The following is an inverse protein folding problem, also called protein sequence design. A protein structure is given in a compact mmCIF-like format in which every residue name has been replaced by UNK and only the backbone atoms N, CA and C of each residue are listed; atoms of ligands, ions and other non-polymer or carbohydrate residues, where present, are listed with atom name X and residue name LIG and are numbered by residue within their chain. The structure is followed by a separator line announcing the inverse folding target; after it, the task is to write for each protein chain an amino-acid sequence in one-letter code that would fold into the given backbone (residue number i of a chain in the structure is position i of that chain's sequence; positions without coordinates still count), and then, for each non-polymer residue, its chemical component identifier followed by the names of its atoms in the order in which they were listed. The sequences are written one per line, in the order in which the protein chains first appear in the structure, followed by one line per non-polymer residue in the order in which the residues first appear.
data_IF_248261239015
#
_entry.id   IF_248261239015
#
_cell.length_a   1.000
_cell.length_b   1.000
_cell.length_c   1.000
_cell.angle_alpha   90.00
_cell.angle_beta   90.00
_cell.angle_gamma   90.00
#
_symmetry.space_group_name_H-M   'P 1'
#
loop_
_entity.id
_entity.type
_entity.pdbx_description
1 polymer ?
#
# COMPACT_ATOMS: atom_id res chain seq x y z
N UNK A 1 40.11 -67.45 43.07
CA UNK A 1 41.07 -68.06 42.51
C UNK A 1 41.20 -68.28 41.16
N UNK A 2 41.82 -67.94 40.21
CA UNK A 2 42.31 -68.31 38.90
C UNK A 2 40.85 -68.45 37.95
N UNK A 3 40.57 -67.17 37.21
CA UNK A 3 41.28 -66.91 35.58
C UNK A 3 41.46 -68.08 34.03
N UNK A 4 40.67 -67.35 33.18
CA UNK A 4 40.94 -67.10 31.75
C UNK A 4 39.31 -68.08 31.35
N UNK A 5 38.68 -66.94 30.78
CA UNK A 5 38.06 -67.29 29.54
C UNK A 5 38.74 -66.34 28.02
N UNK A 6 38.92 -67.28 27.27
CA UNK A 6 39.39 -66.18 25.52
C UNK A 6 38.69 -66.18 24.52
N UNK A 7 38.38 -65.16 23.98
CA UNK A 7 37.73 -64.94 22.87
C UNK A 7 37.98 -65.23 21.11
N UNK A 8 36.97 -65.90 20.30
CA UNK A 8 37.59 -65.77 19.18
C UNK A 8 36.23 -66.32 18.56
N UNK A 9 36.19 -65.37 17.15
CA UNK A 9 34.63 -64.53 16.49
C UNK A 9 35.21 -65.41 14.75
N UNK A 10 34.19 -65.53 14.38
CA UNK A 10 33.63 -65.89 12.93
C UNK A 10 34.17 -65.20 11.91
N UNK A 11 34.67 -65.22 10.80
CA UNK A 11 34.51 -64.27 9.71
C UNK A 11 34.14 -64.90 8.19
N UNK A 12 33.31 -64.73 7.03
CA UNK A 12 32.97 -65.61 6.19
C UNK A 12 33.15 -64.49 4.89
N UNK A 13 33.87 -65.69 3.97
CA UNK A 13 34.35 -65.09 2.25
C UNK A 13 33.01 -64.87 1.53
N UNK A 14 32.90 -64.25 0.67
CA UNK A 14 32.36 -64.11 -0.39
C UNK A 14 32.30 -64.43 -1.61
N UNK A 15 31.09 -65.47 -2.45
CA UNK A 15 31.14 -65.93 -3.76
C UNK A 15 31.32 -64.43 -4.64
N UNK A 16 32.10 -64.69 -5.72
CA UNK A 16 31.95 -63.52 -7.27
C UNK A 16 31.01 -64.08 -7.67
N UNK A 17 30.20 -63.11 -8.39
CA UNK A 17 28.89 -63.01 -9.12
C UNK A 17 29.30 -62.03 -10.36
N UNK A 18 29.17 -62.44 -11.58
CA UNK A 18 30.10 -61.66 -12.55
C UNK A 18 28.44 -60.53 -12.88
N UNK A 19 29.20 -59.96 -13.60
CA UNK A 19 27.53 -58.31 -13.79
C UNK A 19 27.69 -58.90 -15.41
N UNK A 20 26.14 -58.21 -16.06
CA UNK A 20 25.90 -58.44 -16.94
C UNK A 20 26.24 -57.25 -18.02
N UNK A 21 26.08 -56.95 -19.21
CA UNK A 21 26.28 -56.07 -20.32
C UNK A 21 25.60 -54.59 -19.96
N UNK A 22 25.96 -53.59 -20.34
CA UNK A 22 25.48 -52.02 -20.09
C UNK A 22 24.60 -52.24 -21.33
N UNK A 23 23.19 -52.52 -21.34
CA UNK A 23 22.43 -52.16 -22.70
C UNK A 23 22.25 -50.32 -23.13
N UNK A 24 23.43 -50.14 -23.95
CA UNK A 24 23.36 -48.41 -24.14
C UNK A 24 22.31 -47.69 -24.67
N UNK A 25 21.12 -47.25 -23.87
CA UNK A 25 19.71 -46.59 -24.42
C UNK A 25 20.08 -45.60 -25.35
N UNK A 26 19.81 -45.36 -26.33
CA UNK A 26 19.73 -44.33 -27.06
C UNK A 26 19.30 -42.61 -26.99
N UNK A 27 20.81 -42.11 -26.53
CA UNK A 27 20.32 -40.77 -25.93
C UNK A 27 19.85 -39.56 -26.96
N UNK A 28 19.63 -39.71 -28.07
CA UNK A 28 18.90 -39.17 -28.75
C UNK A 28 17.09 -39.27 -28.53
N UNK A 29 16.50 -40.13 -28.31
CA UNK A 29 15.19 -40.55 -27.81
C UNK A 29 15.03 -39.94 -26.52
N UNK A 30 16.04 -39.61 -25.48
CA UNK A 30 15.54 -39.06 -24.22
C UNK A 30 15.61 -37.81 -24.46
N UNK A 31 16.59 -36.89 -25.19
CA UNK A 31 16.49 -35.59 -25.61
C UNK A 31 15.37 -35.34 -26.13
N UNK A 32 14.33 -35.87 -26.99
CA UNK A 32 13.14 -35.67 -27.76
C UNK A 32 11.88 -35.81 -26.81
N UNK A 33 12.50 -36.31 -25.90
CA UNK A 33 11.14 -36.67 -24.58
C UNK A 33 11.26 -35.61 -23.35
N UNK A 34 12.30 -34.69 -23.43
CA UNK A 34 12.54 -33.48 -22.32
C UNK A 34 12.05 -32.24 -23.58
N UNK A 35 12.49 -32.35 -24.61
CA UNK A 35 11.63 -30.89 -25.68
C UNK A 35 10.27 -30.94 -25.70
N UNK A 36 9.35 -32.76 -25.42
CA UNK A 36 8.23 -32.51 -25.35
C UNK A 36 7.66 -31.44 -24.53
N UNK A 37 7.90 -32.11 -23.09
CA UNK A 37 7.39 -31.69 -21.73
C UNK A 37 8.29 -30.15 -21.34
N UNK A 38 9.39 -29.41 -22.06
CA UNK A 38 9.16 -28.21 -22.53
C UNK A 38 7.66 -27.75 -23.25
N UNK A 39 7.69 -28.07 -24.21
CA UNK A 39 6.46 -27.54 -24.82
C UNK A 39 4.86 -27.41 -24.01
N UNK A 40 4.84 -28.07 -22.98
CA UNK A 40 3.33 -28.07 -22.62
C UNK A 40 3.22 -27.17 -21.25
N UNK A 41 4.21 -26.43 -21.26
CA UNK A 41 4.38 -25.27 -20.19
C UNK A 41 4.29 -23.84 -20.69
N UNK A 42 3.54 -23.88 -21.84
CA UNK A 42 3.63 -22.21 -22.11
C UNK A 42 2.08 -22.23 -22.87
N UNK A 43 0.83 -22.74 -21.94
CA UNK A 43 -0.32 -22.29 -22.33
C UNK A 43 -0.41 -21.44 -20.64
N UNK A 44 0.16 -20.08 -20.23
CA UNK A 44 0.05 -19.38 -19.74
C UNK A 44 -1.97 -18.18 -20.25
N UNK A 45 -2.52 -19.02 -19.26
CA UNK A 45 -3.84 -17.79 -19.99
C UNK A 45 -3.88 -17.13 -19.82
N UNK A 46 -3.78 -16.11 -19.99
CA UNK A 46 -3.85 -14.39 -19.64
C UNK A 46 -4.95 -14.70 -19.35
N UNK A 47 -5.97 -14.72 -18.46
CA UNK A 47 -7.10 -14.20 -18.27
C UNK A 47 -7.72 -13.07 -18.19
N UNK A 48 -8.22 -11.98 -19.23
CA UNK A 48 -8.45 -10.92 -19.40
C UNK A 48 -8.56 -10.43 -17.45
N UNK A 49 -7.59 -9.23 -17.34
CA UNK A 49 -7.76 -8.83 -15.92
C UNK A 49 -9.10 -7.89 -15.83
N UNK A 50 -10.04 -8.66 -15.50
CA UNK A 50 -11.50 -7.67 -15.39
C UNK A 50 -10.97 -6.43 -14.62
N UNK A 51 -11.13 -5.59 -14.84
CA UNK A 51 -10.94 -4.20 -14.41
C UNK A 51 -12.02 -4.91 -13.05
N UNK A 52 -11.84 -4.98 -12.18
CA UNK A 52 -12.61 -5.15 -10.55
C UNK A 52 -12.90 -3.84 -10.82
N UNK A 53 -14.62 -3.80 -11.03
CA UNK A 53 -15.42 -1.68 -10.49
C UNK A 53 -15.02 -1.91 -8.56
N UNK A 54 -15.17 -0.95 -8.45
CA UNK A 54 -15.41 -0.33 -6.82
C UNK A 54 -16.57 -1.22 -6.55
N UNK A 55 -16.52 -1.81 -4.89
CA UNK A 55 -18.07 -1.92 -5.04
C UNK A 55 -18.72 -0.80 -4.09
N UNK A 56 -17.81 -0.09 -3.53
CA UNK A 56 -18.23 1.38 -2.96
C UNK A 56 -17.53 2.64 -3.87
N UNK A 57 -17.96 3.79 -4.08
CA UNK A 57 -17.57 5.43 -4.70
C UNK A 57 -17.95 6.16 -3.69
N UNK A 58 -17.30 6.59 -3.41
CA UNK A 58 -17.43 8.34 -2.37
C UNK A 58 -16.83 9.47 -2.93
N UNK A 59 -17.05 10.56 -3.49
CA UNK A 59 -16.60 11.64 -4.17
C UNK A 59 -16.81 12.68 -2.41
N UNK A 60 -15.60 13.39 -2.50
CA UNK A 60 -15.22 14.02 -1.02
C UNK A 60 -14.85 15.21 -1.73
N UNK A 61 -14.76 16.63 -0.93
CA UNK A 61 -14.13 17.83 -1.26
C UNK A 61 -13.14 18.06 0.06
N UNK A 62 -11.72 17.87 0.12
CA UNK A 62 -10.84 17.70 1.39
C UNK A 62 -10.12 19.63 0.95
N UNK A 63 -10.77 20.11 2.29
CA UNK A 63 -10.28 21.10 2.52
C UNK A 63 -9.22 21.43 4.14
N UNK A 64 -8.11 21.84 3.56
CA UNK A 64 -7.02 22.29 4.35
C UNK A 64 -7.07 23.62 4.84
N UNK A 65 -6.96 24.29 5.83
CA UNK A 65 -7.00 26.08 6.29
C UNK A 65 -5.83 26.37 7.13
N UNK A 66 -4.72 26.27 6.82
CA UNK A 66 -3.86 26.86 7.63
C UNK A 66 -3.36 27.59 8.90
N UNK A 67 -3.16 27.65 10.07
CA UNK A 67 -2.85 28.64 10.70
C UNK A 67 -1.50 29.30 10.71
N UNK A 68 -2.18 30.40 11.03
CA UNK A 68 -2.27 31.40 10.42
C UNK A 68 -1.25 32.58 11.70
N UNK A 69 -1.58 31.92 13.04
CA UNK A 69 -1.28 32.94 14.48
C UNK A 69 -2.19 33.78 14.29
N UNK A 70 -3.36 34.07 13.40
CA UNK A 70 -4.21 35.64 14.14
C UNK A 70 -5.80 34.81 13.33
N UNK A 71 -6.08 33.63 13.12
CA UNK A 71 -7.05 32.55 12.19
C UNK A 71 -7.59 31.67 13.20
N UNK A 72 -7.78 31.78 14.34
CA UNK A 72 -7.56 30.41 15.20
C UNK A 72 -9.24 30.20 14.76
N UNK A 73 -9.85 30.75 14.87
CA UNK A 73 -11.34 30.28 14.54
C UNK A 73 -11.45 29.70 13.02
N UNK A 74 -10.59 29.61 12.35
CA UNK A 74 -10.89 29.12 11.10
C UNK A 74 -9.97 28.08 10.51
N UNK A 75 -8.96 27.98 11.16
CA UNK A 75 -7.94 27.58 10.82
C UNK A 75 -8.17 25.95 11.04
N UNK A 76 -7.92 25.00 10.44
CA UNK A 76 -7.82 23.42 10.52
C UNK A 76 -6.87 22.66 10.60
N UNK A 77 -6.06 23.68 10.61
CA UNK A 77 -4.41 22.58 10.07
C UNK A 77 -3.21 23.45 10.90
N UNK A 78 -2.28 22.80 11.38
CA UNK A 78 -1.01 23.83 12.11
C UNK A 78 0.14 22.79 12.27
N UNK A 79 1.36 23.81 11.79
CA UNK A 79 2.45 23.09 11.53
C UNK A 79 3.22 22.80 13.07
N UNK A 80 3.01 21.37 13.16
CA UNK A 80 3.83 20.82 14.59
C UNK A 80 5.47 20.56 13.75
N UNK A 81 6.00 20.86 13.51
CA UNK A 81 7.50 20.59 13.02
C UNK A 81 7.31 21.42 11.71
N UNK A 82 9.08 22.28 11.86
CA UNK A 82 9.37 23.05 10.79
C UNK A 82 10.70 23.57 11.00
N UNK A 83 11.63 22.78 11.23
CA UNK A 83 13.00 22.81 11.73
C UNK A 83 13.48 24.61 10.99
N UNK A 84 13.38 25.49 12.08
CA UNK A 84 14.02 26.65 12.13
C UNK A 84 13.13 27.42 10.75
N UNK A 85 12.26 27.35 10.25
CA UNK A 85 11.81 27.92 9.17
C UNK A 85 12.55 27.63 7.97
N UNK A 86 13.33 26.78 7.60
CA UNK A 86 14.31 25.94 6.24
C UNK A 86 14.34 24.85 6.56
N UNK A 87 12.93 24.04 6.28
CA UNK A 87 12.75 22.49 5.52
C UNK A 87 14.48 22.81 4.45
N UNK A 88 14.73 21.55 4.74
CA UNK A 88 16.25 20.86 3.37
C UNK A 88 16.09 21.30 2.23
N UNK A 89 16.49 22.64 1.68
CA UNK A 89 15.95 22.94 0.30
C UNK A 89 14.82 23.89 0.22
N UNK A 90 14.42 24.29 -0.68
CA UNK A 90 13.33 25.54 -0.90
C UNK A 90 11.83 25.15 -0.87
N UNK A 91 11.40 23.22 -0.81
CA UNK A 91 10.66 23.17 -0.95
C UNK A 91 9.78 22.18 0.07
N UNK A 92 10.63 23.21 1.08
CA UNK A 92 9.67 22.79 2.64
C UNK A 92 10.17 20.93 3.39
N UNK A 93 11.08 20.64 2.65
CA UNK A 93 11.58 19.20 3.38
C UNK A 93 11.36 19.40 5.00
N UNK A 94 10.70 18.31 5.03
CA UNK A 94 10.65 18.01 7.20
C UNK A 94 9.46 18.78 7.41
N UNK A 95 8.18 19.83 6.52
CA UNK A 95 7.62 20.68 7.66
C UNK A 95 6.39 19.53 7.86
N UNK A 96 6.06 19.32 8.68
CA UNK A 96 5.10 18.75 9.26
C UNK A 96 3.91 19.34 9.37
N UNK A 97 2.54 18.86 9.54
CA UNK A 97 1.22 19.39 9.89
C UNK A 97 0.60 18.43 10.37
N UNK A 98 -0.05 18.67 11.27
CA UNK A 98 -1.20 17.96 11.83
C UNK A 98 -2.65 19.12 11.23
N UNK A 99 -3.72 18.12 11.02
CA UNK A 99 -4.80 18.74 10.58
C UNK A 99 -6.29 17.92 11.18
N UNK A 100 -7.19 18.29 11.32
CA UNK A 100 -8.68 17.70 11.74
C UNK A 100 -9.63 19.25 10.63
N UNK A 101 -9.84 18.07 9.65
CA UNK A 101 -10.07 18.82 8.37
C UNK A 101 -11.50 18.74 7.91
N UNK A 102 -12.31 19.89 7.44
CA UNK A 102 -13.80 19.74 7.00
C UNK A 102 -14.14 18.78 5.44
N UNK A 103 -14.42 17.89 5.32
CA UNK A 103 -15.09 16.98 3.87
C UNK A 103 -15.98 17.22 3.92
N UNK A 104 -16.57 18.09 2.15
CA UNK A 104 -18.06 18.22 2.25
C UNK A 104 -17.97 17.90 0.97
N UNK A 105 -19.30 17.52 0.39
CA UNK A 105 -20.16 16.87 -0.91
C UNK A 105 -19.95 17.62 -2.27
N UNK A 106 -19.39 19.13 -1.81
CA UNK A 106 -19.53 19.76 -2.73
C UNK A 106 -18.12 21.14 -2.67
N UNK A 107 -17.79 21.86 -3.47
CA UNK A 107 -16.86 22.54 -3.60
C UNK A 107 -17.07 23.77 -2.21
N UNK A 108 -18.15 24.08 -1.82
CA UNK A 108 -18.01 24.67 -0.72
C UNK A 108 -18.13 24.60 0.65
N UNK A 109 -16.78 25.29 0.99
CA UNK A 109 -16.31 25.19 2.34
C UNK A 109 -17.03 25.14 3.51
N UNK A 110 -18.00 26.19 2.99
CA UNK A 110 -19.44 26.39 3.62
C UNK A 110 -20.52 25.40 3.93
N UNK A 111 -20.08 24.31 3.09
CA UNK A 111 -21.23 23.23 2.79
C UNK A 111 -21.15 23.23 4.55
N UNK A 112 -22.33 22.10 5.06
CA UNK A 112 -22.21 21.04 6.63
C UNK A 112 -21.10 19.62 5.98
N UNK A 113 -20.04 19.56 6.77
CA UNK A 113 -19.27 18.28 6.63
C UNK A 113 -19.86 16.80 6.71
N UNK A 114 -19.97 16.38 5.86
CA UNK A 114 -20.00 14.80 5.52
C UNK A 114 -19.02 14.05 6.36
N UNK A 115 -18.08 14.18 7.07
CA UNK A 115 -16.50 13.10 7.64
C UNK A 115 -15.53 14.61 7.79
N UNK A 116 -14.92 14.09 8.95
CA UNK A 116 -13.75 14.90 9.33
C UNK A 116 -12.45 14.05 8.65
N UNK A 117 -11.35 14.27 7.91
CA UNK A 117 -9.88 14.24 7.81
C UNK A 117 -9.21 14.47 8.58
N UNK A 118 -8.76 13.34 9.67
CA UNK A 118 -8.03 13.70 10.75
C UNK A 118 -6.53 12.77 11.28
N UNK A 119 -5.04 13.76 10.74
CA UNK A 119 -3.48 12.91 10.61
C UNK A 119 -2.92 14.13 10.37
N UNK A 120 -1.86 13.76 10.01
CA UNK A 120 -0.85 14.11 9.62
C UNK A 120 -0.28 14.16 7.99
N UNK A 121 -0.04 14.87 7.72
CA UNK A 121 1.22 15.07 6.59
C UNK A 121 2.58 16.20 6.36
N UNK A 122 3.03 15.47 5.72
CA UNK A 122 5.00 15.94 5.55
C UNK A 122 5.31 16.25 4.31
N UNK A 123 6.08 17.30 4.06
CA UNK A 123 6.69 17.78 2.91
C UNK A 123 7.64 16.71 2.66
N UNK A 124 8.25 15.68 1.72
CA UNK A 124 9.34 14.83 1.72
C UNK A 124 10.42 14.93 0.33
N UNK A 125 9.89 15.80 -0.44
CA UNK A 125 10.95 16.00 -1.54
C UNK A 125 12.44 17.50 -1.41
N UNK A 126 13.47 16.96 -1.69
CA UNK A 126 14.35 18.09 -1.79
C UNK A 126 14.34 19.18 -3.45
N UNK A 127 13.46 18.60 -4.14
CA UNK A 127 14.01 19.22 -5.81
C UNK A 127 12.52 19.67 -6.41
N UNK A 128 11.73 19.13 -5.73
CA UNK A 128 9.81 19.87 -5.84
C UNK A 128 9.14 19.54 -4.71
N UNK A 129 8.18 20.32 -4.92
CA UNK A 129 7.11 20.12 -3.70
C UNK A 129 6.70 18.95 -3.93
N UNK A 130 6.31 18.17 -2.73
CA UNK A 130 5.96 16.77 -2.53
C UNK A 130 5.41 16.38 -1.36
N UNK A 131 4.40 15.23 -0.88
CA UNK A 131 4.09 15.37 0.80
C UNK A 131 3.85 13.89 0.34
N UNK A 132 3.92 13.29 1.75
CA UNK A 132 3.37 12.14 2.41
C UNK A 132 2.11 12.25 3.13
N UNK A 133 1.42 11.66 3.13
CA UNK A 133 -0.17 11.46 4.07
C UNK A 133 0.22 10.24 4.85
N UNK A 134 -0.67 10.17 6.43
CA UNK A 134 -1.52 9.65 6.82
C UNK A 134 -2.44 9.98 7.82
N UNK A 135 -3.75 9.45 7.21
CA UNK A 135 -5.00 10.33 8.11
C UNK A 135 -5.97 8.89 8.60
N UNK A 136 -7.00 9.67 9.12
CA UNK A 136 -8.37 8.87 8.89
C UNK A 136 -9.48 9.89 8.18
N UNK A 137 -10.19 9.36 7.93
CA UNK A 137 -11.61 10.16 7.58
C UNK A 137 -12.65 9.37 8.34
N UNK A 138 -12.53 10.53 9.09
CA UNK A 138 -14.22 9.65 10.28
C UNK A 138 -15.35 10.45 9.73
N UNK A 139 -16.41 9.49 9.78
CA UNK A 139 -17.17 9.54 9.21
C UNK A 139 -18.94 9.48 10.80
N UNK A 140 -19.64 10.44 10.87
CA UNK A 140 -20.46 10.43 12.00
C UNK A 140 -21.68 11.07 11.65
N UNK A 141 -22.18 10.58 10.84
CA UNK A 141 -23.22 10.97 10.14
C UNK A 141 -24.62 10.08 10.32
N UNK A 142 -25.96 10.19 9.93
CA UNK A 142 -26.71 9.46 9.63
C UNK A 142 -26.71 7.90 8.43
N UNK A 143 -25.93 8.33 7.52
CA UNK A 143 -25.66 8.07 6.47
C UNK A 143 -24.39 6.98 6.44
N UNK A 144 -23.50 7.84 7.10
CA UNK A 144 -21.74 6.78 7.35
C UNK A 144 -21.57 7.09 9.19
N UNK A 145 -21.47 5.68 9.63
CA UNK A 145 -20.57 5.92 10.88
C UNK A 145 -19.12 5.01 10.76
N UNK A 146 -18.66 5.63 10.89
CA UNK A 146 -17.19 4.14 10.90
C UNK A 146 -15.87 5.34 10.59
N UNK A 147 -14.82 4.88 10.21
CA UNK A 147 -13.51 5.55 9.72
C UNK A 147 -12.79 4.42 8.83
N UNK A 148 -12.11 5.41 7.63
CA UNK A 148 -11.39 5.20 6.42
C UNK A 148 -10.22 5.34 7.22
N UNK A 149 -9.02 4.64 6.97
CA UNK A 149 -7.39 4.79 7.27
C UNK A 149 -7.14 4.89 6.02
N UNK A 150 -6.38 6.33 5.51
CA UNK A 150 -5.50 6.33 4.04
C UNK A 150 -4.05 6.93 4.60
N UNK A 151 -3.00 6.08 3.86
CA UNK A 151 -1.87 6.62 3.98
C UNK A 151 -1.39 6.70 2.35
N UNK A 152 0.01 7.12 2.02
CA UNK A 152 0.63 7.28 0.89
C UNK A 152 1.44 8.25 0.56
N UNK A 153 1.92 8.70 -0.67
CA UNK A 153 3.10 9.10 -1.69
C UNK A 153 1.81 10.40 -1.98
N UNK A 154 1.73 11.96 -1.45
CA UNK A 154 0.80 13.24 -2.43
C UNK A 154 2.05 13.53 -3.75
N UNK A 155 2.01 12.59 -4.79
CA UNK A 155 3.31 13.13 -5.74
C UNK A 155 2.20 14.61 -6.49
N UNK A 156 2.77 15.81 -5.78
CA UNK A 156 1.82 16.85 -5.93
C UNK A 156 1.84 17.47 -7.47
N UNK A 157 2.52 16.99 -8.11
CA UNK A 157 2.92 17.27 -9.69
C UNK A 157 2.09 16.64 -10.69
N UNK A 158 1.35 15.60 -10.11
CA UNK A 158 0.88 14.38 -11.12
C UNK A 158 -0.90 15.58 -10.96
N UNK A 159 -1.09 15.24 -11.98
CA UNK A 159 -2.81 15.67 -12.20
C UNK A 159 -3.49 14.55 -11.26
N UNK A 160 -3.30 13.52 -10.95
CA UNK A 160 -4.33 12.35 -10.28
C UNK A 160 -2.88 11.58 -9.43
N UNK A 161 -3.39 11.63 -8.36
CA UNK A 161 -2.23 10.63 -7.07
C UNK A 161 -3.38 9.54 -6.51
N UNK A 162 -2.86 8.23 -6.71
CA UNK A 162 -3.53 7.48 -5.72
C UNK A 162 -2.88 6.79 -4.67
N UNK A 163 -3.58 7.26 -2.76
CA UNK A 163 -2.97 6.86 -1.67
C UNK A 163 -3.91 5.40 -1.17
N UNK A 164 -3.44 4.60 -0.60
CA UNK A 164 -4.00 3.34 0.13
C UNK A 164 -4.85 3.58 1.11
N UNK A 165 -6.21 3.18 0.62
CA UNK A 165 -7.34 2.91 2.22
C UNK A 165 -6.87 1.52 1.76
N UNK A 166 -6.09 1.16 3.87
CA UNK A 166 -5.43 1.10 3.83
C UNK A 166 -6.75 0.11 5.25
N UNK A 167 -7.47 0.42 5.27
CA UNK A 167 -8.48 0.03 6.54
C UNK A 167 -9.49 0.54 6.84
N UNK A 168 -10.56 -0.05 7.80
CA UNK A 168 -11.92 1.21 8.09
C UNK A 168 -12.49 -0.08 9.47
N UNK A 169 -12.84 1.06 9.85
CA UNK A 169 -13.93 0.58 10.96
C UNK A 169 -15.08 0.95 10.77
N UNK A 170 -16.23 0.49 11.85
CA UNK A 170 -17.64 0.53 11.53
C UNK A 170 -18.33 0.28 10.35
N UNK A 171 -19.10 1.08 9.21
CA UNK A 171 -19.97 0.93 8.19
C UNK A 171 -18.47 0.67 7.16
N UNK A 172 -17.14 0.76 7.43
CA UNK A 172 -16.12 0.73 6.41
C UNK A 172 -15.59 -0.94 7.07
N UNK A 173 -16.27 -1.44 7.98
CA UNK A 173 -14.93 -2.17 8.87
C UNK A 173 -14.28 -3.52 7.54
N UNK A 174 -12.98 -3.94 7.79
CA UNK A 174 -11.82 -4.60 6.56
C UNK A 174 -11.96 -3.70 5.07
N UNK A 175 -12.46 -2.73 5.45
CA UNK A 175 -12.42 -1.83 3.11
C UNK A 175 -11.12 -1.77 3.36
N UNK A 176 -10.64 -1.84 1.82
CA UNK A 176 -9.72 -1.60 0.89
C UNK A 176 -10.11 -1.09 -0.22
N UNK A 177 -8.97 -0.18 -0.93
CA UNK A 177 -9.61 0.33 -1.84
C UNK A 177 -8.52 2.04 -1.87
N UNK A 178 -8.66 2.53 -3.01
CA UNK A 178 -7.91 3.57 -3.41
C UNK A 178 -8.42 5.00 -3.16
N UNK A 179 -7.46 6.05 -2.56
CA UNK A 179 -8.29 7.09 -2.25
C UNK A 179 -7.38 8.11 -3.60
N UNK A 180 -7.98 8.67 -4.65
CA UNK A 180 -7.34 9.12 -5.55
C UNK A 180 -7.85 10.97 -5.62
N UNK A 181 -6.69 11.64 -5.48
CA UNK A 181 -6.32 13.35 -5.54
C UNK A 181 -6.14 13.93 -6.13
N UNK A 182 -7.59 14.77 -6.99
CA UNK A 182 -7.47 15.47 -7.87
C UNK A 182 -7.12 17.33 -7.02
N UNK A 183 -6.21 18.11 -7.56
CA UNK A 183 -6.22 19.09 -7.05
C UNK A 183 -6.98 20.25 -7.61
N UNK A 184 -8.33 20.79 -7.25
CA UNK A 184 -8.77 21.71 -7.37
C UNK A 184 -9.00 23.16 -7.14
N UNK A 185 -7.95 23.60 -6.06
CA UNK A 185 -7.92 25.01 -5.94
C UNK A 185 -6.62 25.10 -4.76
N UNK A 186 -6.09 26.00 -4.90
CA UNK A 186 -4.62 26.07 -4.31
C UNK A 186 -4.72 27.88 -3.85
N UNK A 187 -4.69 28.00 -2.51
CA UNK A 187 -4.44 29.52 -2.35
C UNK A 187 -3.17 29.82 -1.84
N UNK A 188 -1.92 29.89 -2.04
CA UNK A 188 -0.77 29.90 -2.17
C UNK A 188 0.03 29.01 -0.85
N UNK A 189 -0.19 29.09 0.45
CA UNK A 189 0.20 28.35 1.33
C UNK A 189 -1.02 28.16 2.74
N UNK A 190 -1.58 29.10 2.16
CA UNK A 190 -3.13 29.46 3.38
C UNK A 190 -4.22 28.10 3.20
N UNK A 191 -4.19 28.08 2.08
CA UNK A 191 -5.59 27.13 1.97
C UNK A 191 -5.68 26.16 0.52
N UNK A 192 -5.90 25.08 0.56
CA UNK A 192 -6.69 23.78 -0.75
C UNK A 192 -7.25 23.36 -0.63
N UNK A 193 -8.09 22.65 -1.31
CA UNK A 193 -8.69 22.12 -1.63
C UNK A 193 -8.25 21.24 -2.65
N UNK A 194 -8.56 19.60 -2.85
CA UNK A 194 -8.43 18.47 -3.33
C UNK A 194 -10.01 17.71 -3.30
N UNK A 195 -10.18 17.41 -4.40
CA UNK A 195 -11.54 16.43 -4.53
C UNK A 195 -11.00 14.81 -4.67
N UNK A 196 -11.46 14.04 -3.39
CA UNK A 196 -11.05 12.75 -2.95
C UNK A 196 -11.55 12.02 -3.35
N UNK A 197 -11.77 11.11 -4.83
CA UNK A 197 -12.61 10.12 -5.40
C UNK A 197 -12.17 8.91 -4.61
N UNK A 198 -12.73 8.15 -3.59
CA UNK A 198 -13.13 7.01 -2.83
C UNK A 198 -13.47 5.90 -3.23
N UNK A 199 -12.37 4.73 -3.50
CA UNK A 199 -12.64 3.62 -4.89
C UNK A 199 -12.14 2.34 -3.28
N UNK A 200 -13.62 1.90 -2.82
CA UNK A 200 -13.57 0.62 -2.23
C UNK A 200 -13.45 -0.48 -3.12
N UNK A 201 -12.74 -1.59 -2.76
CA UNK A 201 -12.60 -2.86 -3.71
C UNK A 201 -12.86 -4.10 -3.11
N UNK A 202 -13.22 -3.99 -2.13
CA UNK A 202 -12.83 -4.92 -0.66
C UNK A 202 -14.21 -4.20 0.21
N UNK A 203 -15.05 -4.94 0.37
CA UNK A 203 -16.49 -4.14 1.08
C UNK A 203 -17.05 -5.71 1.29
N UNK A 204 -17.76 -5.50 2.60
CA UNK A 204 -18.07 -6.16 3.43
C UNK A 204 -19.87 -5.68 4.09
#
# INVERSE_FOLDING_TARGET
MRRNQLNSTTTHNPKHTKKPPNKMVSQKSLTLFFLLLISSSLLVHSRPTSTKKPCKRIVLYYHDTMFKGDNTANATASIIANPNGTGLGPFKFGKTVVFDDPMTTDKSLRSPPVARAQGIYFYDMKTTFNAWFAYSLVFNSTQYKGTLNIMGADMMDEPTRDLSVVGGTGDFFMARGIATFITDEVEGADYFRVVMDLKLYECY
#
